data_IF_811836714381
#
_entry.id   IF_811836714381
#
_cell.length_a   1.000
_cell.length_b   1.000
_cell.length_c   1.000
_cell.angle_alpha   90.00
_cell.angle_beta   90.00
_cell.angle_gamma   90.00
#
_symmetry.space_group_name_H-M   'P 1'
#
loop_
_entity.id
_entity.type
_entity.pdbx_description
1 polymer ?
#
# COMPACT_ATOMS: atom_id res chain seq x y z
N UNK A 1 16.66 -20.69 -1.41
CA UNK A 1 15.76 -20.24 -0.85
C UNK A 1 14.72 -19.57 -1.25
N UNK A 2 14.21 -19.39 -2.56
CA UNK A 2 13.27 -18.67 -3.23
C UNK A 2 12.16 -19.89 -3.17
N UNK A 3 11.98 -20.90 -2.79
CA UNK A 3 10.72 -21.99 -2.56
C UNK A 3 9.72 -21.65 -1.27
N UNK A 4 10.23 -21.08 -0.27
CA UNK A 4 9.92 -20.77 0.92
C UNK A 4 9.22 -19.51 0.68
N UNK A 5 9.71 -18.45 -0.15
CA UNK A 5 8.99 -17.27 -0.52
C UNK A 5 7.76 -17.54 -1.63
N UNK A 6 8.24 -18.35 -2.40
CA UNK A 6 6.91 -18.67 -3.34
C UNK A 6 5.62 -19.44 -2.67
N UNK A 7 6.27 -20.46 -1.59
CA UNK A 7 5.38 -21.07 -0.64
C UNK A 7 3.99 -20.39 -0.21
N UNK A 8 4.73 -19.48 0.86
CA UNK A 8 4.12 -18.44 1.69
C UNK A 8 3.19 -17.29 0.81
N UNK A 9 4.27 -17.02 -0.27
CA UNK A 9 2.90 -16.45 -1.26
C UNK A 9 1.69 -17.22 -1.63
N UNK A 10 1.82 -18.30 -1.73
CA UNK A 10 0.62 -18.98 -2.32
C UNK A 10 -0.25 -18.93 -1.60
N UNK A 11 0.14 -19.53 -0.10
CA UNK A 11 -0.64 -18.95 0.58
C UNK A 11 -0.96 -17.85 0.93
N UNK A 12 -0.75 -16.77 0.95
CA UNK A 12 -1.44 -15.57 1.58
C UNK A 12 -2.49 -15.45 0.37
N UNK A 13 -2.14 -15.66 -1.09
CA UNK A 13 -3.17 -15.87 -2.18
C UNK A 13 -4.28 -16.74 -2.03
N UNK A 14 -4.05 -17.67 -1.42
CA UNK A 14 -5.17 -18.64 -1.32
C UNK A 14 -6.20 -17.91 0.19
N UNK A 15 -5.30 -17.68 1.29
CA UNK A 15 -5.91 -16.56 2.23
C UNK A 15 -7.23 -15.53 1.72
N UNK A 16 -6.00 -14.37 1.11
CA UNK A 16 -7.01 -13.31 0.14
C UNK A 16 -7.99 -13.81 -0.52
N UNK A 17 -8.18 -14.80 -1.34
CA UNK A 17 -9.28 -14.86 -2.30
C UNK A 17 -10.12 -15.68 -1.00
N UNK A 18 -9.97 -16.30 0.25
CA UNK A 18 -11.10 -16.84 0.75
C UNK A 18 -11.57 -15.62 1.67
N UNK A 19 -11.34 -14.63 2.04
CA UNK A 19 -11.27 -13.55 2.68
C UNK A 19 -10.49 -12.48 2.50
N UNK A 20 -11.07 -11.40 2.02
CA UNK A 20 -10.12 -10.02 2.04
C UNK A 20 -11.31 -8.74 2.11
N UNK A 21 -11.00 -7.35 2.38
CA UNK A 21 -11.91 -6.35 2.86
C UNK A 21 -12.23 -6.14 1.65
N UNK A 22 -13.68 -5.71 1.82
CA UNK A 22 -14.39 -5.69 0.43
C UNK A 22 -14.14 -3.89 -0.05
N UNK A 23 -13.74 -3.84 -1.68
CA UNK A 23 -12.98 -2.81 -2.29
C UNK A 23 -11.72 -2.98 -2.26
N UNK A 24 -11.34 -3.94 -1.78
CA UNK A 24 -9.59 -4.00 -1.68
C UNK A 24 -9.45 -5.07 -2.94
N UNK A 25 -8.04 -4.78 -3.67
CA UNK A 25 -7.81 -5.67 -4.48
C UNK A 25 -6.18 -6.21 -4.06
N UNK A 26 -5.77 -7.24 -4.49
CA UNK A 26 -4.94 -8.18 -4.05
C UNK A 26 -4.19 -9.14 -5.60
N UNK A 27 -3.48 -8.70 -6.10
CA UNK A 27 -3.36 -10.08 -6.89
C UNK A 27 -1.64 -10.04 -7.90
N UNK A 28 -1.10 -11.17 -8.13
CA UNK A 28 0.10 -11.43 -8.60
C UNK A 28 -0.36 -10.64 -10.16
N UNK A 29 0.62 -10.47 -10.69
CA UNK A 29 1.36 -9.67 -11.98
C UNK A 29 1.41 -11.07 -12.80
N UNK A 30 0.84 -10.85 -14.08
CA UNK A 30 0.77 -12.18 -14.83
C UNK A 30 1.63 -11.91 -15.87
N UNK A 31 2.82 -12.84 -16.27
CA UNK A 31 3.76 -12.57 -17.14
C UNK A 31 3.15 -12.56 -18.54
N UNK A 32 4.03 -12.54 -19.50
CA UNK A 32 3.70 -12.70 -21.05
C UNK A 32 2.76 -14.05 -21.51
N UNK A 33 4.18 -14.88 -21.05
CA UNK A 33 3.45 -16.81 -21.36
C UNK A 33 1.79 -16.98 -20.46
N UNK A 34 1.35 -15.97 -19.80
CA UNK A 34 0.14 -16.20 -19.12
C UNK A 34 0.39 -16.97 -17.43
N UNK A 35 1.64 -16.87 -17.05
CA UNK A 35 1.77 -17.56 -15.81
C UNK A 35 1.73 -16.55 -14.46
N UNK A 36 2.09 -16.65 -13.49
CA UNK A 36 1.58 -16.19 -12.07
C UNK A 36 3.50 -15.26 -11.74
N UNK A 37 3.34 -14.19 -11.98
CA UNK A 37 4.81 -13.64 -10.70
C UNK A 37 4.18 -13.36 -9.49
N UNK A 38 4.36 -14.29 -8.89
CA UNK A 38 3.84 -14.44 -7.22
C UNK A 38 4.60 -13.02 -6.41
N UNK A 39 6.41 -12.87 -7.02
CA UNK A 39 6.59 -12.02 -6.45
C UNK A 39 6.67 -10.55 -6.87
N UNK A 40 5.81 -10.24 -7.62
CA UNK A 40 5.07 -8.70 -7.97
C UNK A 40 3.48 -8.91 -7.67
N UNK A 41 3.05 -8.27 -6.79
CA UNK A 41 1.31 -8.11 -6.92
C UNK A 41 0.84 -6.47 -7.32
N UNK A 42 -0.05 -6.76 -8.09
CA UNK A 42 -0.84 -4.82 -8.44
C UNK A 42 -2.18 -5.38 -7.39
N UNK A 43 -2.32 -4.01 -6.81
CA UNK A 43 -3.09 -4.30 -5.46
C UNK A 43 -3.93 -3.07 -5.51
N UNK A 44 -4.73 -2.73 -5.09
CA UNK A 44 -5.56 -1.49 -4.83
C UNK A 44 -6.43 -1.30 -3.31
N UNK A 45 -6.15 -0.14 -3.07
CA UNK A 45 -6.52 0.55 -1.78
C UNK A 45 -8.12 1.31 -2.03
N UNK A 46 -9.18 1.24 -1.61
CA UNK A 46 -10.11 2.24 -1.43
C UNK A 46 -10.03 3.20 -0.47
N UNK A 47 -10.47 4.55 -0.73
CA UNK A 47 -10.46 5.20 0.37
C UNK A 47 -11.57 5.01 1.64
N UNK A 48 -10.64 5.27 2.84
CA UNK A 48 -11.75 5.04 3.91
C UNK A 48 -13.22 5.88 3.53
N UNK A 49 -14.26 5.65 4.54
CA UNK A 49 -15.66 6.48 4.21
C UNK A 49 -15.80 7.45 5.19
N UNK A 50 -16.34 8.21 5.03
CA UNK A 50 -16.08 9.68 5.83
C UNK A 50 -14.57 10.26 5.83
N UNK A 51 -13.55 10.07 5.07
CA UNK A 51 -12.82 10.66 4.43
C UNK A 51 -12.42 11.53 3.86
N UNK A 52 -11.23 12.16 3.56
CA UNK A 52 -11.13 13.20 2.42
C UNK A 52 -10.48 12.01 1.13
N UNK A 53 -10.14 10.77 1.27
CA UNK A 53 -9.90 9.76 0.88
C UNK A 53 -11.14 9.31 -0.28
N UNK A 54 -12.17 9.37 0.63
CA UNK A 54 -13.88 8.59 -0.11
C UNK A 54 -13.62 8.34 -1.34
N UNK A 55 -13.97 7.31 -2.12
CA UNK A 55 -14.03 7.25 -3.98
C UNK A 55 -13.14 7.39 -4.22
N UNK A 56 -12.27 6.90 -3.80
CA UNK A 56 -10.73 7.60 -4.48
C UNK A 56 -10.48 5.71 -4.06
N UNK A 57 -9.70 5.27 -5.17
CA UNK A 57 -9.06 3.63 -5.37
C UNK A 57 -7.67 3.90 -5.89
N UNK A 58 -6.92 3.49 -4.87
CA UNK A 58 -5.55 4.13 -5.12
C UNK A 58 -4.83 2.51 -5.34
N UNK A 59 -3.92 2.44 -6.46
CA UNK A 59 -3.30 1.61 -7.20
C UNK A 59 -2.05 1.29 -6.47
N UNK A 60 -1.21 0.17 -6.27
CA UNK A 60 0.07 -0.07 -5.52
C UNK A 60 0.36 -1.26 -6.03
N UNK A 61 1.88 -1.31 -6.27
CA UNK A 61 2.62 -2.29 -6.39
C UNK A 61 3.40 -2.94 -5.32
N UNK A 62 3.33 -3.98 -5.18
CA UNK A 62 3.75 -4.99 -3.89
C UNK A 62 4.88 -5.92 -4.25
N UNK A 63 6.26 -5.76 -4.15
CA UNK A 63 7.23 -6.26 -4.76
C UNK A 63 7.77 -7.11 -3.44
N UNK A 64 8.03 -8.10 -3.91
CA UNK A 64 8.70 -9.15 -2.76
C UNK A 64 10.15 -10.01 -3.00
N UNK A 65 10.81 -10.20 -1.86
CA UNK A 65 12.47 -10.69 -2.47
C UNK A 65 12.65 -12.11 -2.14
N UNK A 66 13.31 -12.69 -2.82
CA UNK A 66 13.99 -14.14 -2.12
C UNK A 66 13.64 -14.08 -0.84
N UNK A 67 14.08 -13.60 -0.08
CA UNK A 67 14.32 -13.63 1.21
C UNK A 67 12.81 -13.84 1.86
N UNK A 68 11.88 -13.10 1.26
CA UNK A 68 10.64 -13.22 1.55
C UNK A 68 10.11 -14.69 2.96
N UNK A 69 9.29 -14.65 4.27
CA UNK A 69 8.60 -13.35 4.74
C UNK A 69 9.95 -13.03 5.71
N UNK A 70 10.89 -13.05 5.45
CA UNK A 70 12.37 -12.96 6.13
C UNK A 70 12.51 -11.32 6.26
N UNK A 71 12.15 -10.85 5.49
CA UNK A 71 11.96 -9.36 4.79
C UNK A 71 10.35 -8.94 4.52
N UNK A 72 10.03 -7.64 4.33
CA UNK A 72 8.86 -7.12 4.31
C UNK A 72 8.97 -6.76 2.71
N UNK A 73 7.69 -6.82 1.81
CA UNK A 73 7.81 -6.61 0.79
C UNK A 73 7.57 -5.26 0.77
N UNK A 74 8.17 -4.34 -0.55
CA UNK A 74 8.29 -3.25 -0.41
C UNK A 74 6.93 -2.61 -1.28
N UNK A 75 6.37 -1.74 -0.45
CA UNK A 75 5.03 -1.29 -1.28
C UNK A 75 5.14 -0.01 -2.26
N UNK A 76 4.79 0.46 -2.94
CA UNK A 76 4.89 1.81 -4.03
C UNK A 76 3.24 1.98 -4.84
N UNK A 77 3.31 3.27 -4.42
CA UNK A 77 1.80 4.15 -5.16
C UNK A 77 2.21 3.68 -7.12
N UNK A 78 1.47 3.63 -7.88
CA UNK A 78 1.66 3.53 -9.31
C UNK A 78 0.35 4.16 -9.74
N UNK A 79 0.16 5.28 -9.95
CA UNK A 79 1.77 6.38 -9.98
C UNK A 79 1.57 6.95 -8.18
N UNK A 80 2.73 7.58 -8.32
CA UNK A 80 2.93 7.96 -6.84
C UNK A 80 1.61 9.25 -6.44
N UNK A 81 1.06 8.99 -4.89
CA UNK A 81 -0.32 9.90 -4.27
C UNK A 81 0.49 11.01 -3.37
N UNK A 82 -0.52 12.06 -3.43
CA UNK A 82 0.80 13.29 -2.11
C UNK A 82 -0.26 12.55 -1.04
N UNK A 83 0.62 12.87 -0.04
CA UNK A 83 0.91 12.00 1.17
C UNK A 83 2.05 11.99 2.19
N UNK A 84 2.26 12.68 3.31
CA UNK A 84 3.05 13.13 3.96
C UNK A 84 4.31 11.70 3.94
N UNK A 85 3.86 10.29 4.13
CA UNK A 85 4.60 9.39 4.57
C UNK A 85 4.40 8.51 2.95
N UNK A 86 4.35 9.15 1.50
CA UNK A 86 4.72 8.00 0.85
C UNK A 86 5.64 9.17 -0.14
N UNK A 87 7.15 8.73 -0.53
CA UNK A 87 8.05 9.06 -1.15
C UNK A 87 7.69 9.78 -2.90
N UNK A 88 8.38 11.06 -3.28
CA UNK A 88 7.86 11.19 -4.71
C UNK A 88 8.32 10.13 -5.61
N UNK A 89 8.82 8.80 -5.27
CA UNK A 89 8.87 7.73 -5.92
C UNK A 89 7.92 6.60 -6.05
N UNK A 90 6.57 7.34 -4.82
CA UNK A 90 5.64 5.99 -4.51
C UNK A 90 5.71 5.39 -3.43
N UNK A 91 7.03 5.02 -2.70
CA UNK A 91 7.25 4.07 -1.78
C UNK A 91 6.76 4.48 -0.94
N UNK A 92 5.86 3.50 0.09
CA UNK A 92 4.91 3.76 1.40
C UNK A 92 5.95 3.81 2.48
N UNK A 93 6.36 4.46 3.22
CA UNK A 93 6.65 4.37 4.36
C UNK A 93 5.63 3.91 5.61
N UNK A 94 5.96 2.93 5.98
CA UNK A 94 4.87 2.28 7.11
C UNK A 94 6.00 1.52 7.88
N UNK A 95 5.76 1.39 9.44
CA UNK A 95 6.59 0.43 10.28
C UNK A 95 6.41 -0.67 9.74
N UNK A 96 5.17 -1.73 9.09
CA UNK A 96 5.12 -2.83 9.26
C UNK A 96 5.62 -3.13 7.64
N UNK A 97 6.48 -2.12 6.84
CA UNK A 97 7.28 -2.37 5.61
C UNK A 97 8.53 -1.97 6.26
N UNK A 98 9.23 -2.42 7.41
CA UNK A 98 10.69 -1.84 7.89
C UNK A 98 10.98 -2.95 8.61
N UNK A 99 12.17 -3.36 8.16
CA UNK A 99 12.42 -4.67 8.97
C UNK A 99 12.92 -4.54 10.32
N UNK A 100 13.87 -3.09 10.41
CA UNK A 100 14.39 -3.00 11.65
C UNK A 100 12.98 -2.69 12.65
N UNK A 101 11.70 -2.33 12.01
CA UNK A 101 10.83 -1.81 12.99
C UNK A 101 9.93 -2.91 13.48
N UNK A 102 8.51 -2.71 13.06
CA UNK A 102 7.21 -3.38 13.20
C UNK A 102 7.29 -5.01 12.32
N UNK A 103 7.81 -4.74 11.08
CA UNK A 103 8.02 -5.87 10.47
C UNK A 103 7.71 -7.35 10.88
N UNK A 104 7.34 -8.40 10.90
CA UNK A 104 7.33 -9.15 11.69
C UNK A 104 6.91 -10.60 10.34
N UNK A 105 7.68 -11.60 10.34
CA UNK A 105 7.03 -12.52 8.87
C UNK A 105 5.73 -13.25 9.11
N UNK A 106 5.19 -13.16 10.31
CA UNK A 106 3.52 -13.32 10.38
C UNK A 106 2.75 -12.30 9.89
N UNK A 107 3.33 -11.30 9.50
CA UNK A 107 2.36 -10.03 9.30
C UNK A 107 1.95 -10.42 7.75
N UNK A 108 0.21 -10.52 6.97
CA UNK A 108 -0.31 -10.46 6.11
C UNK A 108 -0.32 -9.52 4.90
N UNK A 109 -0.41 -9.90 4.09
CA UNK A 109 -0.96 -8.76 3.27
C UNK A 109 -2.09 -8.49 3.37
N UNK A 110 -3.02 -8.48 3.63
CA UNK A 110 -3.85 -8.22 4.33
C UNK A 110 -3.81 -7.16 5.29
N UNK A 111 -3.06 -7.43 7.04
CA UNK A 111 -2.58 -6.77 7.33
C UNK A 111 -1.85 -5.34 6.95
N UNK A 112 -1.04 -5.69 6.28
CA UNK A 112 -0.49 -4.28 5.30
C UNK A 112 -0.94 -3.55 4.47
N UNK A 113 -1.90 -4.39 3.90
CA UNK A 113 -3.41 -3.13 3.20
C UNK A 113 -4.13 -2.61 3.67
N UNK A 114 -4.58 -2.75 4.89
CA UNK A 114 -5.25 -2.40 5.97
C UNK A 114 -4.13 -0.86 6.67
N UNK A 115 -2.97 -1.43 6.72
CA UNK A 115 -2.35 -0.28 7.73
C UNK A 115 -2.38 0.75 6.98
N UNK A 116 -1.73 0.28 5.46
CA UNK A 116 -1.65 1.32 4.44
C UNK A 116 -2.67 2.48 4.64
N UNK A 117 -4.06 1.88 3.76
CA UNK A 117 -5.47 2.45 3.88
C UNK A 117 -5.47 3.42 5.67
N UNK A 118 -5.23 2.54 6.45
CA UNK A 118 -4.83 3.70 7.89
C UNK A 118 -4.08 4.70 7.99
N UNK A 119 -3.10 4.51 7.35
CA UNK A 119 -1.72 5.82 7.39
C UNK A 119 -2.66 6.28 6.15
N UNK A 120 -3.13 6.38 5.06
CA UNK A 120 -3.79 7.24 4.44
C UNK A 120 -4.32 8.53 4.95
N UNK A 121 -5.09 7.90 6.36
CA UNK A 121 -6.61 9.26 7.15
C UNK A 121 -5.46 9.54 8.34
N UNK A 122 -4.63 8.52 8.82
CA UNK A 122 -3.57 9.12 9.83
C UNK A 122 -2.60 9.29 9.49
N UNK A 123 -1.71 10.39 8.91
CA UNK A 123 0.24 10.24 8.59
C UNK A 123 0.77 9.80 9.75
N UNK A 124 1.80 9.08 9.76
CA UNK A 124 2.84 9.27 10.95
C UNK A 124 3.80 10.46 10.77
N UNK A 125 3.65 11.71 11.25
CA UNK A 125 4.32 12.78 11.02
C UNK A 125 5.54 12.79 12.29
N UNK A 126 5.92 11.47 12.63
CA UNK A 126 7.32 11.13 13.07
C UNK A 126 8.38 10.56 11.76
N UNK A 127 7.80 10.36 10.59
CA UNK A 127 8.57 9.71 9.54
C UNK A 127 8.15 10.49 7.92
N UNK A 128 8.48 11.63 7.99
CA UNK A 128 8.16 12.41 7.24
C UNK A 128 8.55 12.30 5.40
N UNK A 129 8.28 11.43 4.54
CA UNK A 129 8.63 10.96 3.18
C UNK A 129 8.19 11.68 2.17
N UNK A 130 7.48 13.15 2.68
CA UNK A 130 7.12 14.00 1.32
C UNK A 130 6.83 15.42 2.34
N UNK A 131 7.86 16.11 1.81
CA UNK A 131 8.24 17.25 2.41
C UNK A 131 6.69 18.34 2.18
N UNK A 132 6.20 18.79 0.76
CA UNK A 132 5.42 19.38 0.88
C UNK A 132 4.27 18.91 1.11
N UNK A 133 3.79 17.92 0.71
CA UNK A 133 2.45 16.98 1.65
C UNK A 133 2.71 17.53 3.52
N UNK A 134 3.74 16.90 3.64
CA UNK A 134 3.86 17.43 5.24
C UNK A 134 3.59 18.23 5.74
N UNK A 135 4.52 19.18 4.88
CA UNK A 135 4.32 20.99 5.43
C UNK A 135 3.31 21.60 5.19
N UNK A 136 1.99 20.87 4.43
CA UNK A 136 0.51 21.38 4.29
C UNK A 136 0.33 20.90 5.14
N UNK A 137 0.27 19.47 5.44
CA UNK A 137 -0.27 18.97 6.41
C UNK A 137 -0.51 19.45 7.92
N UNK A 138 0.63 19.82 8.27
CA UNK A 138 0.97 20.64 9.33
C UNK A 138 0.94 21.72 9.60
N UNK A 139 0.92 22.23 9.00
CA UNK A 139 0.29 24.26 8.35
C UNK A 139 -0.67 24.37 8.33
N UNK A 140 -1.78 23.89 7.33
CA UNK A 140 -2.80 24.23 6.43
C UNK A 140 -3.48 23.15 6.39
N UNK A 141 -4.12 22.61 7.53
CA UNK A 141 -5.12 21.45 7.22
C UNK A 141 -6.12 21.28 6.04
N UNK A 142 -6.24 22.17 6.39
CA UNK A 142 -7.85 22.51 4.83
C UNK A 142 -7.17 22.52 3.53
N UNK A 143 -6.18 23.21 3.31
CA UNK A 143 -5.58 22.82 2.05
C UNK A 143 -5.28 22.00 1.97
N UNK A 144 -4.60 20.56 3.04
CA UNK A 144 -4.62 19.37 2.61
C UNK A 144 -5.28 18.79 2.18
N UNK A 145 -6.69 18.66 2.81
CA UNK A 145 -7.73 17.80 2.44
C UNK A 145 -8.47 18.25 1.24
N UNK A 146 -8.64 19.40 0.69
CA UNK A 146 -8.97 20.35 -0.30
C UNK A 146 -7.70 19.28 -1.30
N UNK A 147 -6.66 19.21 -0.96
CA UNK A 147 -5.90 18.75 -2.43
C UNK A 147 -6.21 16.64 -2.22
N UNK A 148 -6.33 16.37 -0.93
CA UNK A 148 -6.75 14.66 -1.07
C UNK A 148 -8.06 14.56 -1.06
N UNK A 149 -9.47 15.60 -1.62
CA UNK A 149 -10.79 15.27 -2.37
C UNK A 149 -10.34 15.34 -3.54
N UNK A 150 -9.26 16.14 -3.95
CA UNK A 150 -9.28 16.69 -5.57
C UNK A 150 -8.77 15.40 -6.27
N UNK A 151 -7.62 14.70 -5.27
CA UNK A 151 -7.11 13.46 -5.52
C UNK A 151 -8.07 12.11 -5.78
N UNK A 152 -8.75 12.42 -4.66
CA UNK A 152 -9.71 11.35 -5.17
C UNK A 152 -10.67 11.18 -5.40
N UNK A 153 -10.76 12.19 -6.27
CA UNK A 153 -12.07 12.85 -7.77
C UNK A 153 -11.24 11.89 -8.92
N UNK A 154 -9.55 12.36 -8.93
CA UNK A 154 -8.64 11.96 -9.85
C UNK A 154 -8.69 10.32 -10.23
N UNK A 155 -8.74 9.97 -9.13
CA UNK A 155 -8.79 8.30 -8.61
C UNK A 155 -9.32 7.56 -8.52
N UNK A 156 -11.02 8.54 -8.39
CA UNK A 156 -12.54 7.54 -8.54
C UNK A 156 -12.59 6.80 -9.83
N UNK A 157 -12.98 5.66 -9.86
CA UNK A 157 -13.13 4.55 -10.81
C UNK A 157 -14.31 5.50 -11.65
N UNK A 158 -13.92 5.55 -12.70
CA UNK A 158 -14.75 5.68 -13.83
C UNK A 158 -15.93 5.01 -13.89
#
# INVERSE_FOLDING_TARGET
>A
MSGIALGRLAEERKAWRKDHPFGFVAKPVKNEDGSLNLMNWECAIPGKKGTPWENGKYMLRMIFKDDYPSTPPKCKFEPPIFHPNVYPSGTVCLSLLDEEKDWRPAVTIKQILLGIQDLLNDPNIKDPAQAEAYTIYCQNRAEYEKRVRQQAEKFSQS
#
